data_IF_780587968797
#
_entry.id   IF_780587968797
#
_cell.length_a   1.000
_cell.length_b   1.000
_cell.length_c   1.000
_cell.angle_alpha   90.00
_cell.angle_beta   90.00
_cell.angle_gamma   90.00
#
_symmetry.space_group_name_H-M   'P 1'
#
loop_
_entity.id
_entity.type
_entity.pdbx_description
1 polymer ?
#
# COMPACT_ATOMS: atom_id res chain seq x y z
N UNK A 1 31.22 -64.58 31.21
CA UNK A 1 30.50 -64.95 30.16
C UNK A 1 28.85 -65.19 30.54
N UNK A 2 28.21 -64.22 29.63
CA UNK A 2 26.92 -63.88 29.22
C UNK A 2 26.62 -62.93 28.44
N UNK A 3 26.20 -62.94 27.23
CA UNK A 3 26.22 -62.32 26.32
C UNK A 3 25.07 -61.33 26.28
N UNK A 4 24.48 -60.35 25.68
CA UNK A 4 23.31 -59.32 24.79
C UNK A 4 21.98 -59.62 25.64
N UNK A 5 20.93 -58.91 25.38
CA UNK A 5 20.94 -57.42 24.02
C UNK A 5 20.79 -56.17 24.43
N UNK A 6 21.08 -55.53 23.73
CA UNK A 6 21.23 -54.12 23.02
C UNK A 6 19.93 -53.91 22.85
N UNK A 7 19.30 -52.47 23.41
CA UNK A 7 17.94 -51.83 22.37
C UNK A 7 18.86 -50.18 22.49
N UNK A 8 18.23 -50.39 21.01
CA UNK A 8 19.27 -48.77 20.10
C UNK A 8 17.99 -47.21 20.84
N UNK A 9 18.40 -46.63 21.16
CA UNK A 9 18.02 -45.42 20.78
C UNK A 9 17.24 -44.78 19.91
N UNK A 10 15.92 -44.79 20.11
CA UNK A 10 15.39 -44.04 19.23
C UNK A 10 15.91 -42.23 18.71
N UNK A 11 17.19 -42.45 18.15
CA UNK A 11 17.02 -41.06 17.64
C UNK A 11 16.11 -40.88 16.41
N UNK A 12 15.39 -40.35 15.94
CA UNK A 12 14.71 -39.94 15.30
C UNK A 12 15.19 -38.89 14.41
N UNK A 13 15.33 -40.04 13.15
CA UNK A 13 16.26 -39.32 11.90
C UNK A 13 15.56 -37.73 11.55
N UNK A 14 15.67 -36.92 11.48
CA UNK A 14 15.40 -35.61 10.45
C UNK A 14 14.79 -35.86 9.55
N UNK A 15 13.43 -35.79 9.46
CA UNK A 15 13.01 -35.72 7.66
C UNK A 15 13.76 -35.45 6.96
N UNK A 16 14.40 -35.92 5.86
CA UNK A 16 14.96 -35.35 4.59
C UNK A 16 13.93 -35.03 3.56
N UNK A 17 13.62 -32.85 3.85
CA UNK A 17 13.27 -32.89 2.61
C UNK A 17 14.20 -32.98 1.37
N UNK A 18 13.39 -33.36 0.39
CA UNK A 18 14.13 -33.82 -0.69
C UNK A 18 14.11 -32.59 -1.26
N UNK A 19 15.53 -31.51 -0.70
CA UNK A 19 15.92 -30.89 -1.56
C UNK A 19 16.34 -30.73 -3.08
N UNK A 20 15.50 -29.88 -4.00
CA UNK A 20 16.05 -29.72 -5.34
C UNK A 20 17.16 -29.12 -5.26
N UNK A 21 17.77 -29.58 -6.27
CA UNK A 21 19.60 -29.31 -6.43
C UNK A 21 19.93 -27.77 -6.44
N UNK A 22 19.01 -27.12 -6.68
CA UNK A 22 18.70 -25.87 -7.19
C UNK A 22 17.74 -25.24 -6.08
N UNK A 23 17.47 -23.92 -5.82
CA UNK A 23 16.81 -23.11 -5.57
C UNK A 23 17.37 -21.29 -6.02
N UNK A 24 15.82 -21.10 -6.34
CA UNK A 24 15.43 -19.39 -7.62
C UNK A 24 14.83 -18.99 -6.46
N UNK A 25 15.79 -17.65 -6.48
CA UNK A 25 15.29 -16.60 -6.04
C UNK A 25 14.67 -15.35 -6.93
N UNK A 26 13.63 -14.96 -7.12
CA UNK A 26 12.80 -14.27 -7.92
C UNK A 26 12.39 -12.89 -7.47
N UNK A 27 12.63 -11.97 -8.48
CA UNK A 27 11.96 -10.52 -8.24
C UNK A 27 13.29 -9.83 -7.25
N UNK A 28 14.22 -9.90 -7.58
CA UNK A 28 15.27 -9.45 -6.93
C UNK A 28 15.64 -7.91 -7.09
N UNK A 29 16.28 -7.38 -6.08
CA UNK A 29 16.68 -5.99 -6.99
C UNK A 29 17.80 -5.50 -7.55
N UNK A 30 17.96 -4.50 -8.93
CA UNK A 30 18.84 -4.64 -9.52
C UNK A 30 20.41 -4.24 -8.88
N UNK A 31 21.28 -6.06 -9.34
CA UNK A 31 22.80 -5.64 -8.68
C UNK A 31 23.40 -5.61 -10.46
N UNK A 32 24.22 -4.90 -9.59
CA UNK A 32 25.82 -4.99 -10.37
C UNK A 32 26.67 -5.98 -10.16
N UNK A 33 26.91 -6.66 -11.51
CA UNK A 33 28.02 -7.73 -11.39
C UNK A 33 28.99 -7.32 -13.03
N UNK A 34 30.45 -7.48 -12.65
CA UNK A 34 30.64 -7.33 -13.82
C UNK A 34 30.88 -6.09 -14.56
N UNK A 35 30.29 -5.06 -14.19
CA UNK A 35 29.65 -3.90 -14.96
C UNK A 35 28.02 -4.37 -15.84
N UNK A 36 27.41 -5.35 -15.39
CA UNK A 36 26.86 -5.32 -16.32
C UNK A 36 25.29 -5.50 -15.07
N UNK A 37 23.98 -5.16 -15.40
CA UNK A 37 22.74 -5.39 -14.37
C UNK A 37 21.78 -6.39 -14.36
N UNK A 38 22.29 -7.10 -13.22
CA UNK A 38 20.85 -8.11 -13.19
C UNK A 38 19.67 -8.05 -12.65
N UNK A 39 18.41 -8.58 -12.28
CA UNK A 39 17.25 -7.76 -11.75
C UNK A 39 16.08 -9.27 -11.89
N UNK A 40 16.53 -10.05 -12.87
CA UNK A 40 15.53 -10.61 -12.97
C UNK A 40 15.34 -12.06 -11.67
N UNK A 41 16.24 -12.72 -11.61
CA UNK A 41 16.31 -13.32 -10.37
C UNK A 41 17.53 -14.42 -10.45
N UNK A 42 18.23 -14.97 -9.63
CA UNK A 42 19.25 -15.57 -9.15
C UNK A 42 19.22 -17.12 -8.60
N UNK A 43 19.89 -17.86 -9.67
CA UNK A 43 19.33 -19.35 -8.80
C UNK A 43 20.88 -20.08 -8.35
N UNK A 44 21.00 -21.08 -7.26
CA UNK A 44 21.69 -21.39 -6.44
C UNK A 44 21.69 -22.50 -6.99
N UNK A 45 22.73 -23.16 -7.45
CA UNK A 45 22.56 -24.55 -8.15
C UNK A 45 23.81 -25.48 -7.12
N UNK A 46 23.21 -25.74 -6.42
CA UNK A 46 24.04 -26.68 -5.29
C UNK A 46 25.15 -27.54 -6.42
N UNK A 47 24.17 -28.90 -6.97
CA UNK A 47 25.19 -29.81 -7.98
C UNK A 47 26.54 -29.38 -8.47
N UNK A 48 25.90 -28.00 -9.43
CA UNK A 48 27.19 -27.52 -9.83
C UNK A 48 28.04 -26.26 -9.32
N UNK A 49 28.04 -26.52 -8.05
CA UNK A 49 28.57 -25.78 -7.11
C UNK A 49 28.57 -23.84 -7.39
N UNK A 50 27.74 -23.00 -8.23
CA UNK A 50 27.81 -22.11 -8.99
C UNK A 50 26.44 -21.34 -8.22
N UNK A 51 26.35 -19.74 -8.79
CA UNK A 51 25.37 -19.17 -7.98
C UNK A 51 24.84 -18.29 -9.97
N UNK A 52 24.12 -18.59 -10.51
CA UNK A 52 23.32 -18.02 -12.35
C UNK A 52 22.59 -16.82 -11.42
N UNK A 53 22.88 -15.30 -12.30
CA UNK A 53 21.95 -14.75 -12.16
C UNK A 53 21.62 -14.46 -14.13
N UNK A 54 20.29 -14.12 -13.67
CA UNK A 54 19.40 -13.41 -14.52
C UNK A 54 19.27 -12.61 -14.94
N UNK A 55 19.07 -11.75 -15.57
CA UNK A 55 18.66 -10.61 -16.72
C UNK A 55 17.39 -10.60 -17.51
N UNK A 56 16.73 -9.58 -18.07
CA UNK A 56 15.98 -9.01 -18.89
C UNK A 56 16.77 -8.77 -20.35
N UNK A 57 18.02 -7.63 -19.67
CA UNK A 57 18.36 -7.21 -20.42
C UNK A 57 19.93 -7.91 -21.09
N UNK A 58 20.61 -8.98 -20.67
CA UNK A 58 21.87 -9.69 -20.77
C UNK A 58 21.79 -11.02 -20.41
N UNK A 59 22.67 -11.54 -21.09
CA UNK A 59 22.76 -13.25 -20.86
C UNK A 59 23.31 -13.50 -19.92
N UNK A 60 22.83 -14.85 -19.05
CA UNK A 60 23.00 -15.19 -17.53
C UNK A 60 24.39 -15.57 -17.21
N UNK A 61 25.15 -15.13 -15.59
CA UNK A 61 26.35 -14.89 -15.68
C UNK A 61 26.39 -16.06 -14.56
N UNK A 62 27.29 -16.52 -14.37
CA UNK A 62 28.02 -17.72 -13.43
C UNK A 62 28.73 -16.99 -12.72
N UNK A 63 28.57 -17.21 -11.00
CA UNK A 63 29.63 -16.94 -10.17
C UNK A 63 29.78 -18.19 -9.77
N UNK A 64 31.08 -18.92 -9.40
CA UNK A 64 31.23 -19.66 -8.34
C UNK A 64 31.46 -20.05 -7.20
N UNK A 65 31.01 -20.88 -6.24
CA UNK A 65 30.82 -20.99 -4.87
C UNK A 65 31.81 -20.75 -4.08
N UNK A 66 33.47 -21.21 -5.17
CA UNK A 66 34.64 -20.89 -4.21
C UNK A 66 34.96 -19.44 -4.52
N UNK A 67 34.31 -18.64 -5.48
CA UNK A 67 34.70 -17.16 -5.25
C UNK A 67 33.70 -16.50 -4.35
N UNK A 68 32.99 -16.99 -3.48
CA UNK A 68 32.55 -16.69 -2.47
C UNK A 68 32.59 -16.91 -0.92
N UNK A 69 33.12 -15.96 -0.81
CA UNK A 69 33.88 -15.79 0.85
C UNK A 69 32.55 -15.66 1.83
N UNK A 70 31.77 -15.01 1.83
CA UNK A 70 30.46 -15.22 2.84
C UNK A 70 29.12 -14.39 2.12
N UNK A 71 28.28 -15.47 2.52
CA UNK A 71 26.75 -15.04 2.35
C UNK A 71 25.59 -14.55 3.59
N UNK A 72 25.68 -13.07 4.00
CA UNK A 72 24.33 -12.22 4.97
C UNK A 72 23.69 -12.56 4.33
N UNK A 73 22.11 -13.08 5.01
CA UNK A 73 20.96 -12.47 5.01
C UNK A 73 20.48 -11.97 6.06
N UNK A 74 20.19 -10.80 5.60
CA UNK A 74 19.14 -9.87 6.71
C UNK A 74 17.98 -9.81 6.17
N UNK A 75 17.39 -9.87 7.51
CA UNK A 75 15.74 -8.96 7.15
C UNK A 75 15.60 -7.77 7.72
N UNK A 76 15.39 -6.73 6.69
CA UNK A 76 15.26 -5.66 7.39
C UNK A 76 13.93 -4.91 7.37
N UNK A 77 13.51 -4.85 8.88
CA UNK A 77 12.22 -4.51 9.04
C UNK A 77 11.79 -3.15 8.98
N UNK A 78 13.22 -2.33 8.88
CA UNK A 78 12.46 -0.86 8.36
C UNK A 78 12.10 -0.67 7.53
N UNK A 79 11.74 -1.45 6.00
CA UNK A 79 11.24 -1.05 5.23
C UNK A 79 9.69 -1.37 5.70
N UNK A 80 9.52 -2.59 6.33
CA UNK A 80 8.34 -2.49 6.81
C UNK A 80 7.08 -1.60 7.28
N UNK A 81 8.19 -1.18 8.38
CA UNK A 81 8.00 0.36 9.06
C UNK A 81 8.03 1.26 8.50
N UNK A 82 8.31 1.79 7.07
CA UNK A 82 8.16 2.97 6.53
C UNK A 82 6.46 2.63 6.05
N UNK A 83 6.66 1.40 5.40
CA UNK A 83 5.40 0.79 4.18
C UNK A 83 3.85 1.37 5.29
N UNK A 84 4.14 0.53 6.77
CA UNK A 84 3.03 1.06 7.82
C UNK A 84 2.93 2.28 8.19
N UNK A 85 4.09 3.14 8.10
CA UNK A 85 3.72 4.25 8.61
C UNK A 85 3.26 5.26 7.31
N UNK A 86 3.78 5.27 6.35
CA UNK A 86 2.51 5.84 5.32
C UNK A 86 1.32 5.61 5.07
N UNK A 87 0.60 4.25 5.49
CA UNK A 87 -0.33 3.96 5.29
C UNK A 87 -1.13 4.38 6.78
N UNK A 88 -0.38 4.46 7.66
CA UNK A 88 -1.40 5.28 8.89
C UNK A 88 -1.64 6.67 8.38
N UNK A 89 -0.35 7.74 8.00
CA UNK A 89 -0.76 8.72 7.69
C UNK A 89 -1.75 9.61 6.51
N UNK A 90 -2.04 8.47 5.75
CA UNK A 90 -2.82 8.66 4.68
C UNK A 90 -4.61 8.26 5.61
N UNK A 91 -4.47 7.13 6.20
CA UNK A 91 -5.37 6.81 6.61
C UNK A 91 -6.21 8.04 7.74
N UNK A 92 -5.15 8.91 8.31
CA UNK A 92 -5.40 9.84 9.17
C UNK A 92 -5.77 10.78 8.37
N UNK A 93 -5.37 11.48 7.19
CA UNK A 93 -5.47 12.17 6.29
C UNK A 93 -7.07 12.12 5.96
N UNK A 94 -7.61 10.63 5.37
CA UNK A 94 -8.76 10.52 4.96
C UNK A 94 -9.78 10.90 5.86
N UNK A 95 -9.53 10.62 7.05
CA UNK A 95 -10.24 10.45 8.21
C UNK A 95 -10.67 12.10 8.61
N UNK A 96 -9.24 12.71 8.37
CA UNK A 96 -9.53 14.26 8.70
C UNK A 96 -10.33 15.07 7.73
N UNK A 97 -10.48 14.67 6.49
CA UNK A 97 -11.10 15.22 5.22
C UNK A 97 -12.76 14.76 5.64
N UNK A 98 -13.20 13.81 6.26
CA UNK A 98 -14.43 13.15 6.45
C UNK A 98 -14.78 14.13 7.26
N UNK A 99 -14.06 14.33 8.28
CA UNK A 99 -14.31 15.55 9.96
C UNK A 99 -14.66 16.75 9.37
N UNK A 100 -13.84 17.24 7.98
CA UNK A 100 -14.15 18.37 8.32
C UNK A 100 -15.42 18.64 7.04
N UNK A 101 -15.87 17.75 6.13
CA UNK A 101 -17.33 18.01 5.25
C UNK A 101 -18.08 17.91 6.28
N UNK A 102 -18.08 17.04 7.56
CA UNK A 102 -18.66 16.97 8.83
C UNK A 102 -19.21 18.24 9.48
N UNK A 103 -17.96 19.54 9.04
CA UNK A 103 -18.50 20.65 9.73
C UNK A 103 -18.37 21.86 9.18
N UNK A 104 -18.86 21.51 7.32
CA UNK A 104 -18.98 22.68 6.24
C UNK A 104 -20.65 22.62 6.08
N UNK A 105 -21.50 23.88 6.45
CA UNK A 105 -22.73 24.23 6.37
C UNK A 105 -23.45 23.53 5.10
N UNK A 106 -24.16 22.80 5.10
CA UNK A 106 -25.05 22.33 3.91
C UNK A 106 -25.50 23.06 3.06
N UNK A 107 -26.03 24.34 3.04
CA UNK A 107 -26.95 25.05 2.16
C UNK A 107 -26.24 26.26 2.62
N UNK A 108 -26.18 26.94 1.00
CA UNK A 108 -25.88 28.23 0.81
C UNK A 108 -26.47 29.51 0.19
N UNK A 109 -27.30 30.12 0.66
CA UNK A 109 -27.77 31.33 0.61
C UNK A 109 -27.60 32.14 0.51
N UNK A 110 -27.76 32.96 -1.84
CA UNK A 110 -27.50 34.31 -2.15
C UNK A 110 -28.22 34.89 -1.90
N UNK A 111 -28.19 36.17 -1.25
CA UNK A 111 -28.97 37.13 -2.08
C UNK A 111 -28.32 38.65 -2.80
N UNK A 112 -28.65 38.25 -4.04
CA UNK A 112 -28.57 39.61 -4.91
C UNK A 112 -29.12 40.72 -4.98
N UNK A 113 -28.50 41.75 -4.25
CA UNK A 113 -29.12 42.93 -4.23
C UNK A 113 -29.36 44.14 -4.95
N UNK A 114 -30.19 44.52 -5.45
CA UNK A 114 -30.66 45.59 -6.82
C UNK A 114 -29.33 46.76 -6.63
N UNK A 115 -28.90 47.36 -5.27
CA UNK A 115 -28.36 48.55 -5.32
C UNK A 115 -26.63 48.18 -4.96
N UNK A 116 -26.06 46.95 -4.59
CA UNK A 116 -24.99 46.49 -4.49
C UNK A 116 -24.83 45.32 -5.40
N UNK A 117 -23.12 45.54 -5.93
CA UNK A 117 -22.48 44.65 -6.53
C UNK A 117 -22.53 43.23 -6.10
N UNK A 118 -22.20 43.01 -4.85
CA UNK A 118 -21.62 42.10 -3.79
C UNK A 118 -22.98 41.08 -3.83
N UNK A 119 -23.15 39.98 -3.96
CA UNK A 119 -24.17 39.36 -3.01
C UNK A 119 -23.89 38.86 -1.65
N UNK A 120 -24.78 39.19 -0.80
CA UNK A 120 -24.49 38.75 0.17
C UNK A 120 -25.02 36.99 0.63
N UNK A 121 -24.50 36.69 1.12
CA UNK A 121 -23.89 35.44 1.23
C UNK A 121 -24.54 34.45 2.63
N UNK A 122 -25.36 33.73 2.84
CA UNK A 122 -25.98 33.26 4.18
C UNK A 122 -25.21 31.35 3.92
N UNK A 123 -24.58 31.23 4.95
CA UNK A 123 -24.13 29.86 5.03
C UNK A 123 -24.87 29.12 6.34
N UNK A 124 -25.57 27.77 5.88
CA UNK A 124 -26.92 27.82 6.80
C UNK A 124 -26.94 26.24 6.83
N UNK A 125 -26.61 25.83 8.10
CA UNK A 125 -27.18 24.34 8.39
C UNK A 125 -28.82 24.06 8.40
N UNK A 126 -29.50 23.70 7.13
CA UNK A 126 -30.80 23.74 7.38
C UNK A 126 -30.98 22.38 5.99
N UNK A 127 -31.77 21.37 6.97
CA UNK A 127 -32.40 19.92 6.46
C UNK A 127 -32.93 20.09 5.29
N UNK A 128 -33.39 19.74 4.08
CA UNK A 128 -34.27 19.92 2.85
C UNK A 128 -35.42 19.68 3.14
N UNK A 129 -36.05 19.63 3.82
CA UNK A 129 -37.68 20.14 4.21
C UNK A 129 -37.34 21.46 4.54
N UNK A 130 -36.56 21.93 5.74
CA UNK A 130 -36.59 23.38 5.63
C UNK A 130 -35.96 24.19 4.76
N UNK A 131 -35.15 23.69 3.79
CA UNK A 131 -34.55 24.46 2.52
C UNK A 131 -35.90 25.03 2.05
N UNK A 132 -36.66 23.79 1.53
CA UNK A 132 -37.68 23.65 0.85
C UNK A 132 -38.88 24.61 1.42
N UNK A 133 -39.35 24.50 2.66
CA UNK A 133 -40.18 25.73 3.60
C UNK A 133 -39.61 27.37 3.34
N UNK A 134 -38.30 27.22 3.21
CA UNK A 134 -38.07 28.82 3.09
C UNK A 134 -38.10 28.99 1.70
N UNK A 135 -37.90 28.46 0.85
CA UNK A 135 -37.79 28.85 -0.25
C UNK A 135 -39.64 29.23 -0.75
N UNK A 136 -40.21 28.09 -0.18
CA UNK A 136 -41.99 28.05 -0.24
C UNK A 136 -42.24 29.30 0.04
N UNK A 137 -41.80 29.96 1.45
CA UNK A 137 -42.20 30.45 2.23
C UNK A 137 -41.74 32.23 1.26
N UNK A 138 -40.41 32.32 0.75
CA UNK A 138 -40.01 33.56 -0.29
C UNK A 138 -40.82 33.49 -1.47
N UNK A 139 -41.10 32.46 -2.12
CA UNK A 139 -42.01 32.27 -2.74
C UNK A 139 -43.73 33.21 -3.06
N UNK A 140 -44.11 33.10 -1.72
CA UNK A 140 -45.28 33.26 -1.61
C UNK A 140 -45.67 34.44 -0.89
N UNK A 141 -44.67 35.17 0.25
CA UNK A 141 -44.46 36.10 0.37
C UNK A 141 -44.07 37.66 -0.48
N UNK A 142 -43.19 37.20 -1.33
CA UNK A 142 -42.53 38.02 -2.06
C UNK A 142 -42.36 37.77 -3.56
N UNK A 143 -42.39 39.10 -4.58
CA UNK A 143 -42.34 38.71 -5.79
C UNK A 143 -40.63 38.65 -5.96
N UNK A 144 -39.60 38.23 -5.89
CA UNK A 144 -38.83 37.57 -5.38
C UNK A 144 -38.30 36.21 -6.12
N UNK A 145 -37.84 36.18 -7.24
CA UNK A 145 -37.61 34.95 -8.03
C UNK A 145 -36.11 33.98 -7.00
N UNK A 146 -37.16 33.20 -6.94
CA UNK A 146 -36.15 31.81 -5.89
C UNK A 146 -35.77 31.17 -6.67
N UNK A 147 -34.37 30.98 -7.25
CA UNK A 147 -33.83 30.11 -7.41
C UNK A 147 -33.23 28.51 -6.47
N UNK A 148 -34.32 27.68 -6.58
CA UNK A 148 -33.72 26.49 -5.13
C UNK A 148 -33.11 25.29 -6.32
N UNK A 149 -31.99 25.05 -6.18
CA UNK A 149 -31.19 24.14 -6.47
C UNK A 149 -30.91 22.91 -5.25
N UNK A 150 -31.96 22.05 -5.60
CA UNK A 150 -31.89 20.91 -4.94
C UNK A 150 -30.15 20.39 -4.69
N UNK A 151 -29.89 19.35 -3.63
CA UNK A 151 -28.53 18.90 -3.28
C UNK A 151 -29.01 17.21 -3.99
N UNK A 152 -28.17 16.90 -5.16
CA UNK A 152 -27.81 15.86 -5.74
C UNK A 152 -27.28 14.54 -4.65
#
# INVERSE_FOLDING_TARGET
MNETPSSPSKTSKPTSLSQSPTFVLDNIEPVTYQGQHYGKSVEFNVSKAHCKFYSQFHAPDYLSFAQIEHITIRNDHKRKLLIWGLATILLFVGILILLVRVRVPNWKIQLKLKKIKKPVTIMAWLDEAESTRLANFLNLHSDLVVHFIPRN
#
